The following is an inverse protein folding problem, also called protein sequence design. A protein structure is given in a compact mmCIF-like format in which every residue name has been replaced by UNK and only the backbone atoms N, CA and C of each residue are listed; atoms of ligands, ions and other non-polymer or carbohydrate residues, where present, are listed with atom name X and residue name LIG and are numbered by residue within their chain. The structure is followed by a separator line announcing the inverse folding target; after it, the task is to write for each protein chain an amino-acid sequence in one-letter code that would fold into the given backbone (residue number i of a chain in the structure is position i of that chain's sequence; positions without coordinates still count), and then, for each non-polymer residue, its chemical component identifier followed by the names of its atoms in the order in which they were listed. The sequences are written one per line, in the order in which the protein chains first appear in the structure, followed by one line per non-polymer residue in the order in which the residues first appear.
data_IF_728543019246
#
_entry.id   IF_728543019246
#
_cell.length_a   1.000
_cell.length_b   1.000
_cell.length_c   1.000
_cell.angle_alpha   90.00
_cell.angle_beta   90.00
_cell.angle_gamma   90.00
#
_symmetry.space_group_name_H-M   'P 1'
#
loop_
_entity.id
_entity.type
_entity.pdbx_description
1 polymer ?
#
# COMPACT_ATOMS: atom_id res chain seq x y z
N UNK A 1 26.45 -0.66 -71.91
CA UNK A 1 25.90 0.52 -71.33
C UNK A 1 24.48 -0.86 -70.75
N UNK A 2 23.78 -1.88 -70.36
CA UNK A 2 23.09 -2.29 -70.40
C UNK A 2 23.75 -2.51 -68.63
N UNK A 3 25.11 -2.87 -68.29
CA UNK A 3 25.35 -2.97 -66.80
C UNK A 3 25.27 -1.75 -66.23
N UNK A 4 25.60 -0.87 -67.11
CA UNK A 4 26.06 0.57 -66.33
C UNK A 4 24.58 0.98 -65.55
N UNK A 5 23.70 0.84 -66.34
CA UNK A 5 22.45 0.80 -66.50
C UNK A 5 21.51 0.28 -65.32
N UNK A 6 22.17 -1.08 -64.64
CA UNK A 6 21.50 -2.35 -63.85
C UNK A 6 22.38 -1.04 -62.54
N UNK A 7 23.55 -1.21 -62.55
CA UNK A 7 24.32 -0.56 -61.45
C UNK A 7 23.64 0.96 -60.93
N UNK A 8 23.49 1.62 -61.67
CA UNK A 8 22.50 2.56 -61.45
C UNK A 8 21.02 2.69 -61.24
N UNK A 9 20.43 1.83 -61.27
CA UNK A 9 19.07 1.46 -60.87
C UNK A 9 19.01 0.81 -59.72
N UNK A 10 20.34 -0.09 -59.64
CA UNK A 10 20.34 -0.89 -57.89
C UNK A 10 20.81 0.02 -57.11
N UNK A 11 22.06 1.22 -57.62
CA UNK A 11 21.98 2.45 -56.64
C UNK A 11 21.04 3.13 -56.09
N UNK A 12 20.06 3.54 -57.23
CA UNK A 12 19.08 4.24 -56.55
C UNK A 12 17.91 3.43 -56.10
N UNK A 13 17.79 2.14 -55.99
CA UNK A 13 16.64 1.80 -55.20
C UNK A 13 17.50 1.73 -54.06
N UNK A 14 18.86 1.50 -53.54
CA UNK A 14 19.49 1.64 -52.67
C UNK A 14 19.60 2.80 -51.99
N UNK A 15 19.76 4.11 -52.37
CA UNK A 15 19.64 5.19 -51.94
C UNK A 15 18.10 5.89 -51.53
N UNK A 16 17.33 5.03 -52.21
CA UNK A 16 15.62 5.62 -51.85
C UNK A 16 15.16 4.77 -50.45
N UNK A 17 15.86 3.75 -49.94
CA UNK A 17 15.63 2.27 -49.09
C UNK A 17 15.98 3.33 -47.41
N UNK A 18 16.55 4.10 -47.53
CA UNK A 18 16.88 4.71 -46.12
C UNK A 18 16.19 6.13 -46.07
N UNK A 19 14.75 5.27 -44.93
CA UNK A 19 14.10 5.89 -44.45
C UNK A 19 14.70 7.36 -43.87
N UNK A 20 14.42 8.66 -43.60
CA UNK A 20 14.63 9.34 -42.64
C UNK A 20 13.91 8.67 -41.36
N UNK A 21 14.62 9.22 -39.85
CA UNK A 21 14.42 8.71 -38.42
C UNK A 21 13.02 9.23 -38.42
N UNK A 22 12.64 10.40 -39.00
CA UNK A 22 11.56 11.45 -38.76
C UNK A 22 10.41 10.87 -39.09
N UNK A 23 10.34 10.08 -40.74
CA UNK A 23 9.49 9.18 -41.19
C UNK A 23 9.27 8.10 -40.57
N UNK A 24 10.91 7.28 -40.05
CA UNK A 24 10.01 6.15 -39.12
C UNK A 24 9.55 6.46 -38.02
N UNK A 25 9.33 7.49 -37.29
CA UNK A 25 8.61 7.87 -36.37
C UNK A 25 6.71 7.72 -36.45
N UNK A 26 7.21 8.73 -37.53
CA UNK A 26 5.45 9.06 -38.06
C UNK A 26 4.61 7.67 -38.33
N UNK A 27 5.58 7.03 -38.97
CA UNK A 27 4.86 5.42 -38.96
C UNK A 27 4.72 4.62 -38.13
N UNK A 28 5.57 4.78 -36.77
CA UNK A 28 5.53 3.41 -36.00
C UNK A 28 4.86 4.25 -34.57
N UNK A 29 5.11 5.56 -34.89
CA UNK A 29 4.16 6.24 -33.62
C UNK A 29 2.94 6.04 -32.97
N UNK A 30 2.26 5.07 -33.90
CA UNK A 30 0.97 4.51 -32.86
C UNK A 30 1.06 3.39 -32.60
N UNK A 31 2.54 2.67 -32.71
CA UNK A 31 2.86 1.86 -31.85
C UNK A 31 3.06 1.84 -30.52
N UNK A 32 3.16 2.63 -30.30
CA UNK A 32 3.83 3.48 -29.07
C UNK A 32 2.57 3.95 -28.27
N UNK A 33 2.31 3.84 -26.62
CA UNK A 33 1.53 3.95 -26.19
C UNK A 33 1.76 4.49 -24.61
N UNK A 34 1.09 5.78 -23.88
CA UNK A 34 1.66 6.02 -22.22
C UNK A 34 0.91 5.06 -21.54
N UNK A 35 1.29 4.55 -20.49
CA UNK A 35 0.88 3.69 -19.86
C UNK A 35 0.36 4.43 -18.26
N UNK A 36 -1.06 4.29 -17.69
CA UNK A 36 -1.03 5.03 -16.26
C UNK A 36 -1.31 3.86 -15.39
N UNK A 37 -0.63 4.05 -14.07
CA UNK A 37 -1.11 2.56 -13.05
C UNK A 37 -1.54 3.05 -11.98
N UNK A 38 -2.47 3.07 -11.16
CA UNK A 38 -2.95 3.70 -10.15
C UNK A 38 -2.73 2.14 -9.43
N UNK A 39 -2.18 2.45 -8.21
CA UNK A 39 -1.71 1.27 -7.63
C UNK A 39 -2.22 1.81 -5.81
N UNK A 40 -1.95 0.92 -5.47
CA UNK A 40 -2.23 0.38 -3.81
C UNK A 40 -1.76 -1.03 -3.17
N UNK A 41 -0.79 -0.94 -1.86
CA UNK A 41 -0.63 -2.13 -1.60
C UNK A 41 -1.61 -2.73 -0.32
N UNK A 42 -2.02 -3.83 -0.54
CA UNK A 42 -2.81 -4.51 0.61
C UNK A 42 -1.92 -5.79 0.97
N UNK A 43 -1.54 -5.84 2.59
CA UNK A 43 -0.73 -6.38 3.43
C UNK A 43 -1.70 -6.60 4.28
N UNK A 44 -1.59 -8.30 3.80
CA UNK A 44 -2.81 -9.01 4.85
C UNK A 44 -1.86 -9.82 5.94
N UNK A 45 -1.67 -9.64 7.02
CA UNK A 45 -1.77 -9.92 8.14
C UNK A 45 -2.03 -11.62 8.21
N UNK A 46 -1.15 -12.16 9.09
CA UNK A 46 -1.60 -13.63 9.87
C UNK A 46 -2.57 -13.74 10.07
N UNK A 47 -3.14 -13.23 10.96
CA UNK A 47 -4.47 -12.82 11.25
C UNK A 47 -5.61 -13.11 10.99
N UNK A 48 -5.53 -12.74 9.67
CA UNK A 48 -6.39 -12.54 8.81
C UNK A 48 -6.86 -10.68 8.33
N UNK A 49 -6.49 -9.95 9.11
CA UNK A 49 -6.74 -8.33 8.76
C UNK A 49 -6.10 -7.81 7.95
N UNK A 50 -6.54 -7.17 7.20
CA UNK A 50 -5.85 -6.32 5.53
C UNK A 50 -5.65 -4.75 6.58
N UNK A 51 -3.97 -4.35 5.66
CA UNK A 51 -4.11 -3.15 5.86
C UNK A 51 -3.72 -2.63 4.46
N UNK A 52 -3.73 -1.28 4.05
CA UNK A 52 -3.83 -0.76 2.79
C UNK A 52 -2.60 0.82 3.07
N UNK A 53 -1.48 0.87 2.26
CA UNK A 53 -1.20 1.43 2.15
C UNK A 53 -0.35 1.87 0.50
N UNK A 54 0.09 3.29 0.27
CA UNK A 54 0.47 3.54 -1.51
C UNK A 54 2.51 3.37 -1.42
N UNK A 55 3.25 3.26 -0.69
CA UNK A 55 4.16 3.32 -0.84
C UNK A 55 5.50 3.73 0.22
N UNK A 56 6.60 3.68 0.38
CA UNK A 56 7.34 4.38 1.33
C UNK A 56 7.96 5.56 0.72
N UNK A 57 7.72 6.62 1.94
CA UNK A 57 9.05 7.92 1.70
C UNK A 57 10.20 7.92 1.65
N UNK A 58 10.92 8.82 1.77
CA UNK A 58 12.43 9.15 1.63
C UNK A 58 13.14 8.01 2.39
N UNK A 59 12.58 8.63 3.83
CA UNK A 59 13.17 8.12 4.99
C UNK A 59 12.71 6.48 5.43
N UNK A 60 11.98 6.22 4.41
CA UNK A 60 11.35 4.52 4.61
C UNK A 60 10.23 4.23 5.50
N UNK A 61 9.15 5.65 5.93
CA UNK A 61 8.26 5.21 6.60
C UNK A 61 6.79 4.66 5.55
N UNK A 62 6.09 4.66 6.10
CA UNK A 62 4.77 3.76 5.38
C UNK A 62 3.51 4.86 5.21
N UNK A 63 3.76 5.47 3.78
CA UNK A 63 2.45 6.32 2.96
C UNK A 63 1.23 5.89 3.60
N UNK A 64 0.42 6.78 3.80
CA UNK A 64 -1.11 6.42 3.20
C UNK A 64 -1.39 5.21 4.12
N UNK A 65 -0.98 4.88 5.27
CA UNK A 65 -1.46 3.48 6.05
C UNK A 65 -3.05 3.50 6.41
N UNK A 66 -3.75 2.82 5.76
CA UNK A 66 -4.91 2.85 6.33
C UNK A 66 -5.58 1.08 6.51
N UNK A 67 -6.82 1.27 7.72
CA UNK A 67 -7.17 -0.25 7.51
C UNK A 67 -8.31 -0.39 6.57
N UNK A 68 -9.21 1.42 6.34
CA UNK A 68 -10.28 1.38 5.63
C UNK A 68 -9.68 1.61 3.38
N UNK A 69 -10.39 0.42 2.90
CA UNK A 69 -10.17 0.39 1.67
C UNK A 69 -10.54 1.24 0.46
N UNK A 70 -11.53 2.40 0.98
CA UNK A 70 -11.82 3.40 0.43
C UNK A 70 -11.17 4.45 0.74
N UNK A 71 -10.49 4.52 1.78
CA UNK A 71 -9.30 5.71 1.90
C UNK A 71 -8.38 5.63 1.01
N UNK A 72 -7.78 4.54 1.34
CA UNK A 72 -6.45 4.45 -0.09
C UNK A 72 -7.01 4.50 -1.44
N UNK A 73 -8.36 4.19 -1.74
CA UNK A 73 -8.56 4.19 -2.77
C UNK A 73 -8.72 6.01 -3.12
N UNK A 74 -8.99 6.53 -2.61
CA UNK A 74 -9.38 7.81 -2.97
C UNK A 74 -7.72 8.73 -3.20
N UNK A 75 -7.12 7.98 -2.24
CA UNK A 75 -5.61 9.05 -2.40
C UNK A 75 -4.78 7.70 -3.18
N UNK A 76 -4.64 6.59 -4.12
CA UNK A 76 -3.73 5.89 -5.01
C UNK A 76 -2.30 6.62 -5.30
N UNK A 77 -1.78 5.92 -5.24
CA UNK A 77 -0.30 6.07 -5.82
C UNK A 77 -0.76 6.28 -7.24
N UNK A 78 0.18 7.07 -8.54
CA UNK A 78 0.27 7.31 -9.42
C UNK A 78 1.42 6.65 -10.01
N UNK A 79 1.78 5.55 -11.51
CA UNK A 79 2.81 5.64 -11.98
C UNK A 79 2.76 5.80 -13.53
N UNK A 80 3.64 6.17 -14.55
CA UNK A 80 3.35 6.73 -15.86
C UNK A 80 4.61 5.68 -16.25
N UNK A 81 4.50 5.07 -17.74
CA UNK A 81 5.19 4.51 -18.45
C UNK A 81 4.88 4.38 -19.81
N UNK A 82 5.69 3.55 -20.59
CA UNK A 82 5.42 3.49 -21.90
C UNK A 82 5.36 1.99 -22.52
N UNK A 83 4.39 1.35 -23.15
CA UNK A 83 3.84 -0.23 -23.95
C UNK A 83 4.14 0.03 -25.21
N UNK A 84 4.46 -0.57 -26.29
CA UNK A 84 4.41 -1.11 -27.57
C UNK A 84 3.25 -1.77 -27.61
N UNK A 85 2.76 -2.31 -28.67
CA UNK A 85 1.60 -3.04 -29.02
C UNK A 85 2.27 -3.83 -29.94
N UNK A 86 1.92 -5.19 -29.63
CA UNK A 86 2.66 -6.51 -30.10
C UNK A 86 1.60 -7.13 -31.32
N UNK A 87 0.30 -6.66 -30.65
CA UNK A 87 -0.20 -7.46 -31.93
C UNK A 87 -1.70 -6.48 -32.11
N UNK A 88 -2.54 -6.84 -33.10
CA UNK A 88 -4.09 -6.48 -33.30
C UNK A 88 -5.41 -6.36 -31.96
N UNK A 89 -4.60 -7.67 -31.41
CA UNK A 89 -6.19 -7.72 -30.65
C UNK A 89 -5.55 -6.82 -28.80
N UNK A 90 -4.92 -5.86 -29.06
CA UNK A 90 -4.69 -4.86 -27.94
C UNK A 90 -3.52 -5.68 -26.97
N UNK A 91 -3.15 -6.65 -27.44
CA UNK A 91 -1.39 -7.47 -26.90
C UNK A 91 -0.85 -5.97 -26.71
N UNK A 92 -0.23 -5.58 -25.27
CA UNK A 92 1.25 -4.57 -25.32
C UNK A 92 1.98 -5.50 -24.20
N UNK A 93 3.42 -5.27 -24.79
CA UNK A 93 4.65 -5.36 -23.66
C UNK A 93 5.23 -3.85 -22.99
N UNK A 94 5.32 -4.01 -21.75
CA UNK A 94 5.94 -2.95 -21.26
C UNK A 94 7.03 -2.89 -19.82
N UNK A 95 7.40 -2.63 -19.21
CA UNK A 95 8.44 -2.93 -18.19
C UNK A 95 7.23 -3.44 -16.93
N UNK A 96 7.99 -4.35 -16.39
CA UNK A 96 7.22 -5.58 -15.03
C UNK A 96 6.90 -4.24 -14.15
N UNK A 97 7.95 -3.27 -13.54
CA UNK A 97 7.71 -1.97 -12.89
C UNK A 97 6.47 -1.17 -12.85
N UNK A 98 6.68 -0.94 -14.66
CA UNK A 98 5.41 -0.37 -14.77
C UNK A 98 3.71 -1.17 -14.48
N UNK A 99 3.50 -1.56 -15.25
CA UNK A 99 2.73 -2.80 -14.68
C UNK A 99 2.01 -3.45 -12.89
N UNK A 100 2.95 -3.51 -12.09
CA UNK A 100 3.24 -3.62 -10.99
C UNK A 100 4.63 -2.71 -10.20
N UNK A 101 4.38 -2.17 -9.45
CA UNK A 101 5.65 -1.23 -9.44
C UNK A 101 6.02 -2.03 -7.91
N UNK A 102 7.40 -2.00 -8.12
CA UNK A 102 7.67 -2.73 -7.37
C UNK A 102 7.76 -2.15 -5.33
N UNK A 103 8.15 -2.70 -4.38
CA UNK A 103 8.16 -2.26 -3.50
C UNK A 103 9.28 -3.28 -2.39
N UNK A 104 10.55 -2.57 -1.45
CA UNK A 104 10.76 -3.18 -0.53
C UNK A 104 9.97 -4.08 0.64
N UNK A 105 9.66 -5.28 0.46
CA UNK A 105 8.49 -6.16 1.35
C UNK A 105 9.82 -6.14 2.82
N UNK A 106 10.65 -6.38 2.59
CA UNK A 106 11.50 -6.13 3.97
C UNK A 106 11.56 -5.39 4.72
N UNK A 107 11.90 -4.07 4.42
CA UNK A 107 11.83 -2.68 4.53
C UNK A 107 10.28 -2.48 5.64
N UNK A 108 9.04 -2.20 4.33
CA UNK A 108 7.65 -2.80 4.79
C UNK A 108 7.35 -3.17 6.33
N UNK A 109 8.08 -4.36 6.00
CA UNK A 109 7.82 -5.59 7.01
C UNK A 109 8.39 -5.01 8.52
N UNK A 110 9.66 -4.71 8.05
CA UNK A 110 10.23 -4.10 9.57
C UNK A 110 9.30 -2.58 10.08
N UNK A 111 9.18 -2.02 8.96
CA UNK A 111 8.83 -0.55 9.48
C UNK A 111 7.54 -0.74 10.10
N UNK A 112 6.68 -1.64 9.74
CA UNK A 112 5.26 -1.82 10.32
C UNK A 112 5.33 -2.57 11.85
N UNK A 113 6.80 -3.76 12.03
CA UNK A 113 6.88 -4.02 12.88
C UNK A 113 7.53 -3.09 14.15
N UNK A 114 8.01 -2.25 13.80
CA UNK A 114 8.38 -1.27 14.73
C UNK A 114 7.65 -0.24 15.37
N UNK A 115 6.63 0.02 14.17
CA UNK A 115 5.32 0.42 14.54
C UNK A 115 4.19 -0.44 15.66
N UNK A 116 4.26 -1.39 15.68
CA UNK A 116 3.29 -2.16 16.48
C UNK A 116 4.33 -2.59 17.68
N UNK A 117 5.67 -2.57 17.48
CA UNK A 117 6.03 -2.81 18.88
C UNK A 117 6.17 -1.06 19.82
N UNK A 118 6.23 -0.24 19.25
CA UNK A 118 6.52 1.33 20.00
C UNK A 118 5.10 1.25 20.28
N UNK A 119 3.66 1.14 19.28
CA UNK A 119 2.46 0.49 20.42
C UNK A 119 1.97 0.12 21.67
N UNK A 120 2.56 -0.96 21.28
CA UNK A 120 2.96 -2.19 22.82
C UNK A 120 3.97 -1.23 23.57
N UNK A 121 4.66 -0.89 23.21
CA UNK A 121 5.58 -0.23 24.48
C UNK A 121 4.84 1.11 24.91
N UNK A 122 4.11 1.84 24.23
CA UNK A 122 3.02 2.57 24.68
C UNK A 122 1.99 2.29 25.46
N UNK A 123 0.84 1.01 24.87
CA UNK A 123 0.10 0.74 25.82
C UNK A 123 1.09 -0.02 27.17
N UNK A 124 1.80 -0.64 27.20
CA UNK A 124 2.42 -1.36 28.75
C UNK A 124 2.56 -0.30 29.32
N UNK A 125 3.33 0.92 29.40
CA UNK A 125 3.61 1.90 29.70
C UNK A 125 1.64 2.68 30.14
N UNK A 126 1.11 3.27 29.61
CA UNK A 126 -0.48 3.31 29.88
C UNK A 126 -0.97 2.08 31.21
N UNK A 127 -1.00 0.82 30.73
CA UNK A 127 -1.45 -0.48 31.71
C UNK A 127 -0.53 -0.15 32.94
N UNK A 128 0.58 0.31 33.35
CA UNK A 128 1.38 0.16 34.39
C UNK A 128 1.09 1.91 35.34
N UNK A 129 0.88 3.06 34.36
CA UNK A 129 0.39 4.07 34.92
C UNK A 129 -1.20 3.94 35.48
N UNK A 130 -2.35 2.84 35.10
CA UNK A 130 -3.21 2.53 35.62
C UNK A 130 -3.46 2.04 36.48
N UNK A 131 -2.17 0.72 36.86
CA UNK A 131 -1.93 -0.17 37.62
C UNK A 131 -1.53 0.73 38.92
N UNK A 132 -0.09 1.65 38.49
CA UNK A 132 -0.40 2.73 40.02
C UNK A 132 -1.30 3.18 40.52
N UNK A 133 -2.23 4.26 39.69
CA UNK A 133 -3.47 4.59 40.06
C UNK A 133 -4.26 3.81 40.78
N UNK A 134 -4.48 2.59 40.53
CA UNK A 134 -5.46 1.69 41.41
C UNK A 134 -4.71 1.26 42.29
N UNK A 135 -3.56 0.83 42.44
CA UNK A 135 -3.08 0.72 43.76
C UNK A 135 -2.93 2.03 45.03
N UNK A 136 -3.25 3.12 44.07
CA UNK A 136 -2.98 4.64 44.71
C UNK A 136 -4.76 4.85 45.77
N UNK A 137 -5.68 4.38 44.48
CA UNK A 137 -7.19 4.44 45.15
C UNK A 137 -7.29 3.62 45.95
N UNK A 138 -7.22 2.70 45.79
CA UNK A 138 -6.71 0.95 47.02
C UNK A 138 -6.58 1.66 48.25
N UNK A 139 -5.58 2.20 48.31
CA UNK A 139 -5.09 2.25 49.74
C UNK A 139 -5.43 3.04 50.53
N UNK A 140 -5.94 4.56 49.33
CA UNK A 140 -6.46 5.26 50.16
C UNK A 140 -8.43 5.31 50.14
N UNK A 141 -8.91 4.42 49.83
CA UNK A 141 -10.19 3.48 50.32
C UNK A 141 -9.40 2.41 51.48
N UNK A 142 -8.59 1.89 51.77
CA UNK A 142 -8.11 1.60 53.36
C UNK A 142 -8.15 1.80 54.43
N UNK A 143 -7.60 3.56 54.23
CA UNK A 143 -7.34 4.55 55.04
C UNK A 143 -8.59 5.26 55.58
N UNK A 144 -9.85 5.19 54.60
CA UNK A 144 -11.17 5.36 55.02
C UNK A 144 -11.88 4.95 55.63
N UNK A 145 -11.84 3.37 55.71
CA UNK A 145 -12.58 2.32 56.15
C UNK A 145 -11.37 1.81 57.30
N UNK A 146 -11.76 1.94 58.80
CA UNK A 146 -11.42 1.59 59.89
C UNK A 146 -12.31 0.65 60.75
N UNK A 147 -11.56 0.49 62.06
CA UNK A 147 -12.61 -0.07 62.97
C UNK A 147 -12.60 0.62 64.35
N UNK A 148 -14.05 0.86 64.94
CA UNK A 148 -14.10 1.72 66.42
C UNK A 148 -13.71 0.84 67.59
N UNK A 149 -13.56 1.27 68.83
CA UNK A 149 -13.05 0.50 69.85
C UNK A 149 -14.00 -0.74 70.32
N UNK A 150 -15.66 -0.42 69.03
CA UNK A 150 -15.64 -2.07 69.73
C UNK A 150 -15.98 -2.66 68.70
N UNK A 151 -14.85 -3.01 67.79
CA UNK A 151 -14.25 -3.40 66.53
C UNK A 151 -15.40 -3.67 65.57
N UNK A 152 -16.33 -2.45 65.30
CA UNK A 152 -17.31 -2.23 64.33
C UNK A 152 -16.72 -1.78 63.22
N UNK A 153 -16.93 -1.90 61.64
CA UNK A 153 -16.72 -1.00 60.59
C UNK A 153 -16.92 0.33 60.61
N UNK A 154 -16.07 1.22 60.32
CA UNK A 154 -16.30 2.66 60.01
C UNK A 154 -16.07 2.96 59.18
N UNK A 155 -16.96 3.99 58.57
CA UNK A 155 -16.17 4.88 57.01
C UNK A 155 -16.25 6.80 57.46
N UNK A 156 -14.95 7.06 57.33
CA UNK A 156 -14.65 8.02 57.93
C UNK A 156 -15.11 9.09 57.05
N UNK A 157 -15.14 8.84 55.57
CA UNK A 157 -15.83 9.88 54.61
C UNK A 157 -16.45 8.56 52.85
N UNK A 158 -17.75 8.34 53.52
CA UNK A 158 -18.68 7.62 52.73
C UNK A 158 -18.49 8.27 51.16
N UNK A 159 -18.51 9.49 50.94
CA UNK A 159 -18.70 9.86 49.71
C UNK A 159 -17.44 9.29 48.99
N UNK A 160 -16.42 9.92 49.18
CA UNK A 160 -14.87 9.68 49.40
C UNK A 160 -14.92 8.33 48.79
N UNK A 161 -14.85 6.98 49.51
CA UNK A 161 -14.87 5.72 49.26
C UNK A 161 -15.83 5.47 48.17
N UNK A 162 -17.12 6.07 47.86
CA UNK A 162 -17.42 5.49 46.56
C UNK A 162 -16.94 6.10 45.61
N UNK A 163 -16.43 7.25 45.52
CA UNK A 163 -15.81 8.11 44.78
C UNK A 163 -14.80 7.27 43.72
N UNK A 164 -13.78 6.86 45.12
CA UNK A 164 -12.38 5.37 44.96
C UNK A 164 -13.15 4.47 44.37
N UNK A 165 -14.03 3.43 45.07
CA UNK A 165 -14.33 2.61 44.60
C UNK A 165 -15.08 2.55 42.83
N UNK A 166 -15.31 3.41 42.50
CA UNK A 166 -15.71 3.93 40.99
C UNK A 166 -14.77 3.92 40.15
N UNK A 167 -14.18 4.91 40.55
CA UNK A 167 -12.80 5.48 40.11
C UNK A 167 -11.81 4.13 39.62
N UNK A 168 -11.37 2.84 40.85
CA UNK A 168 -10.80 1.85 40.82
C UNK A 168 -11.81 0.95 39.96
N UNK A 169 -12.98 0.77 39.72
CA UNK A 169 -13.93 -0.09 38.41
C UNK A 169 -13.59 0.43 37.33
N UNK A 170 -13.42 1.60 37.17
CA UNK A 170 -13.38 2.48 35.50
C UNK A 170 -11.93 2.17 35.12
N UNK A 171 -10.99 1.84 36.19
CA UNK A 171 -9.45 1.84 35.72
C UNK A 171 -9.15 0.55 35.37
N UNK A 172 -9.48 -0.68 35.85
CA UNK A 172 -9.94 -2.13 35.43
C UNK A 172 -10.58 -2.40 33.84
N UNK A 173 -11.39 -1.37 34.04
CA UNK A 173 -11.97 -1.67 33.02
C UNK A 173 -10.86 -1.18 31.74
N UNK A 174 -10.57 -0.55 31.63
CA UNK A 174 -9.52 0.84 31.29
C UNK A 174 -8.47 -0.32 30.54
N UNK A 175 -8.09 -0.72 31.92
CA UNK A 175 -6.96 -1.94 31.84
C UNK A 175 -6.67 -3.23 31.29
N UNK A 176 -7.97 -3.50 31.28
CA UNK A 176 -8.79 -4.96 30.15
C UNK A 176 -8.65 -4.10 28.77
N UNK A 177 -9.06 -3.04 28.81
CA UNK A 177 -9.14 -2.73 27.27
C UNK A 177 -8.03 -2.60 26.72
N UNK A 178 -6.74 -1.94 27.07
CA UNK A 178 -5.77 -1.92 27.21
C UNK A 178 -4.65 -3.19 26.78
N UNK A 179 -5.12 -3.97 27.48
CA UNK A 179 -4.19 -5.74 27.63
C UNK A 179 -4.92 -5.95 26.47
N UNK A 180 -6.23 -6.45 26.16
CA UNK A 180 -6.82 -6.75 24.79
C UNK A 180 -6.17 -6.21 23.81
N UNK A 181 -5.69 -5.20 23.93
CA UNK A 181 -5.30 -4.19 22.99
C UNK A 181 -3.89 -5.31 22.53
N UNK A 182 -3.33 -5.26 23.43
CA UNK A 182 -1.66 -5.82 23.59
C UNK A 182 -1.42 -6.82 22.82
N UNK A 183 -2.39 -7.67 23.31
CA UNK A 183 -2.60 -8.92 22.98
C UNK A 183 -3.06 -9.25 21.86
N UNK A 184 -3.55 -8.15 21.01
CA UNK A 184 -3.86 -8.31 19.50
C UNK A 184 -2.56 -7.94 19.05
N UNK A 185 -2.04 -6.86 19.41
CA UNK A 185 -0.88 -6.45 18.72
C UNK A 185 0.29 -7.51 18.63
N UNK A 186 0.20 -8.04 19.49
CA UNK A 186 1.75 -9.40 19.44
C UNK A 186 0.86 -10.83 18.59
N UNK A 187 -0.39 -11.06 18.42
CA UNK A 187 -0.54 -11.74 17.19
C UNK A 187 -0.49 -11.57 15.92
N UNK A 188 -0.66 -9.99 15.83
CA UNK A 188 -0.23 -9.52 14.29
C UNK A 188 1.42 -8.77 13.89
N UNK A 189 1.71 -9.17 14.90
CA UNK A 189 3.76 -8.41 14.67
C UNK A 189 4.60 -9.51 14.11
N UNK A 190 4.29 -10.71 13.92
CA UNK A 190 4.83 -11.46 12.96
C UNK A 190 4.83 -11.66 11.46
N UNK A 191 6.51 -10.99 10.85
CA UNK A 191 6.38 -10.61 9.69
C UNK A 191 6.61 -11.50 8.71
N UNK A 192 6.47 -12.47 8.96
CA UNK A 192 7.03 -14.03 8.25
C UNK A 192 5.25 -14.07 7.73
N UNK A 193 4.80 -14.23 8.25
CA UNK A 193 3.21 -14.44 7.73
C UNK A 193 2.28 -13.28 6.71
N UNK A 194 2.84 -11.73 6.60
CA UNK A 194 2.89 -10.80 5.80
C UNK A 194 3.20 -11.14 4.83
N UNK A 195 1.65 -11.10 3.85
CA UNK A 195 1.99 -10.65 2.36
C UNK A 195 1.45 -9.20 2.09
N UNK A 196 2.19 -9.08 1.05
CA UNK A 196 2.23 -7.64 0.68
C UNK A 196 2.13 -7.57 -0.81
N UNK A 197 1.24 -7.27 -1.58
CA UNK A 197 0.70 -7.38 -3.16
C UNK A 197 0.17 -5.66 -3.28
N UNK A 198 0.45 -5.91 -4.71
CA UNK A 198 -0.07 -4.64 -5.17
C UNK A 198 -1.35 -4.66 -6.00
N UNK A 199 -2.56 -3.81 -5.59
CA UNK A 199 -3.26 -4.01 -6.73
C UNK A 199 -3.52 -2.46 -7.40
N UNK A 200 -3.27 -2.82 -8.49
CA UNK A 200 -3.01 -2.16 -9.67
C UNK A 200 -4.38 -1.63 -10.44
N UNK A 201 -4.67 -0.61 -11.11
CA UNK A 201 -6.17 -0.05 -12.21
C UNK A 201 -5.08 0.54 -13.59
N UNK A 202 -4.94 -0.32 -14.44
CA UNK A 202 -4.11 0.41 -15.46
C UNK A 202 -5.49 0.74 -16.63
N UNK A 203 -4.37 1.50 -17.49
CA UNK A 203 -5.28 2.14 -18.80
C UNK A 203 -3.83 2.50 -19.47
N UNK A 204 -4.31 2.80 -20.96
CA UNK A 204 -3.68 3.50 -21.86
C UNK A 204 -3.78 5.46 -22.21
N UNK A 205 -2.90 5.66 -22.93
CA UNK A 205 -3.36 6.97 -23.95
C UNK A 205 -2.64 6.71 -25.27
N UNK A 206 -3.15 6.74 -26.03
CA UNK A 206 -2.88 6.41 -27.41
C UNK A 206 -2.26 7.95 -27.81
N UNK A 207 -1.23 7.90 -28.39
CA UNK A 207 -0.93 9.05 -29.24
C UNK A 207 -1.68 10.22 -29.95
N UNK A 208 -1.65 11.43 -29.69
CA UNK A 208 -2.20 12.79 -29.77
C UNK A 208 -3.60 12.53 -28.48
N UNK A 209 -3.70 11.44 -27.91
CA UNK A 209 -5.07 11.76 -26.98
C UNK A 209 -4.49 12.61 -25.57
N UNK A 210 -5.28 13.79 -25.45
CA UNK A 210 -5.42 14.55 -24.36
C UNK A 210 -6.48 14.30 -23.23
N UNK A 211 -6.26 13.26 -22.58
CA UNK A 211 -7.27 13.23 -21.57
C UNK A 211 -6.91 13.90 -20.08
N UNK A 212 -8.37 14.74 -19.77
CA UNK A 212 -8.28 15.49 -18.95
C UNK A 212 -8.49 15.43 -17.62
N UNK A 213 -8.32 13.60 -17.59
CA UNK A 213 -7.79 13.57 -15.72
C UNK A 213 -7.15 12.14 -16.06
N UNK A 214 -6.90 11.63 -14.55
CA UNK A 214 -6.18 10.09 -14.72
C UNK A 214 -7.33 9.06 -14.97
N UNK A 215 -8.85 9.64 -14.46
CA UNK A 215 -9.87 8.45 -13.83
C UNK A 215 -10.60 8.54 -15.70
N UNK A 216 -10.46 9.35 -16.45
CA UNK A 216 -10.86 9.06 -17.92
C UNK A 216 -9.43 8.62 -18.71
N UNK A 217 -8.31 8.37 -18.37
CA UNK A 217 -7.05 7.72 -19.24
C UNK A 217 -8.09 6.57 -18.51
N UNK A 218 -7.96 5.91 -17.23
CA UNK A 218 -8.31 4.45 -17.06
C UNK A 218 -9.19 4.04 -17.88
N UNK A 219 -10.35 4.59 -17.68
CA UNK A 219 -11.48 4.28 -18.47
C UNK A 219 -12.03 4.39 -19.86
N UNK A 220 -10.96 5.01 -20.41
CA UNK A 220 -11.09 5.01 -22.10
C UNK A 220 -10.21 3.85 -22.95
N UNK A 221 -9.57 3.56 -22.19
CA UNK A 221 -8.55 2.14 -22.24
C UNK A 221 -7.74 1.32 -21.46
N UNK A 222 -9.03 0.95 -20.56
CA UNK A 222 -8.79 0.02 -19.60
C UNK A 222 -7.44 -1.04 -20.09
N UNK A 223 -7.03 -1.63 -19.26
CA UNK A 223 -5.65 -2.60 -19.56
C UNK A 223 -5.83 -3.41 -18.65
N UNK A 224 -5.14 -4.84 -18.50
CA UNK A 224 -4.78 -5.49 -17.20
C UNK A 224 -3.45 -6.23 -17.40
N UNK A 225 -2.89 -6.57 -16.78
CA UNK A 225 -1.95 -7.68 -16.79
C UNK A 225 -1.96 -8.66 -16.86
N UNK A 226 -1.50 -9.69 -17.88
CA UNK A 226 -1.96 -10.78 -18.71
C UNK A 226 -0.84 -11.86 -18.06
N UNK A 227 0.58 -11.55 -17.64
CA UNK A 227 1.65 -12.14 -17.13
C UNK A 227 3.04 -11.20 -16.87
N UNK A 228 3.91 -11.54 -15.69
CA UNK A 228 4.95 -10.57 -15.53
C UNK A 228 6.21 -11.74 -16.08
N UNK A 229 6.99 -11.14 -16.19
CA UNK A 229 8.26 -12.39 -16.27
C UNK A 229 8.41 -12.55 -14.06
N UNK A 230 8.68 -13.86 -14.48
CA UNK A 230 9.13 -15.10 -13.60
C UNK A 230 10.54 -14.56 -12.87
N UNK A 231 11.49 -14.23 -13.81
CA UNK A 231 13.17 -13.91 -13.51
C UNK A 231 13.41 -12.64 -12.83
N UNK A 232 14.13 -12.60 -11.62
CA UNK A 232 13.98 -10.93 -11.17
C UNK A 232 14.59 -10.04 -11.96
N UNK A 233 15.82 -10.87 -12.82
CA UNK A 233 15.96 -9.64 -13.40
C UNK A 233 15.73 -9.30 -15.00
N UNK A 234 14.79 -10.26 -15.06
CA UNK A 234 13.61 -9.49 -16.16
C UNK A 234 12.48 -8.50 -15.85
N UNK A 235 12.66 -7.43 -16.27
CA UNK A 235 11.69 -6.66 -16.15
C UNK A 235 10.72 -6.45 -17.39
N UNK A 236 9.71 -6.80 -17.09
CA UNK A 236 8.69 -7.08 -19.07
C UNK A 236 7.42 -8.31 -18.06
N UNK A 237 6.38 -7.01 -18.41
CA UNK A 237 5.12 -7.39 -18.83
C UNK A 237 4.72 -7.64 -19.85
N UNK A 238 3.41 -8.32 -20.15
CA UNK A 238 2.42 -8.88 -20.81
C UNK A 238 0.87 -7.88 -20.45
N UNK A 239 0.63 -7.04 -20.94
CA UNK A 239 -1.06 -6.44 -20.66
C UNK A 239 -1.76 -6.40 -22.04
N UNK A 240 -3.17 -6.77 -21.76
CA UNK A 240 -3.81 -6.59 -22.62
C UNK A 240 -4.81 -5.65 -22.52
N UNK A 241 -5.61 -4.77 -23.44
CA UNK A 241 -6.66 -3.67 -23.33
C UNK A 241 -8.06 -5.13 -23.42
N UNK A 242 -9.16 -4.44 -22.50
CA UNK A 242 -9.79 -5.09 -21.82
C UNK A 242 -11.26 -5.10 -22.88
N UNK A 243 -11.35 -4.29 -23.60
CA UNK A 243 -11.75 -4.56 -25.22
C UNK A 243 -11.44 -5.32 -26.20
N UNK A 244 -10.25 -6.12 -26.29
CA UNK A 244 -9.54 -7.34 -27.16
C UNK A 244 -9.22 -6.39 -28.46
N UNK A 245 -9.12 -4.95 -28.80
CA UNK A 245 -8.84 -4.55 -30.03
C UNK A 245 -8.34 -3.48 -30.09
N UNK A 246 -7.20 -3.41 -30.71
CA UNK A 246 -6.38 -1.92 -31.01
C UNK A 246 -6.95 -0.67 -31.59
#
# INVERSE_FOLDING_TARGET
MKKILFLSVLAAVLLCACKKPEQLYDEQKSGVVMVINKYYYEMKLPSGYTLYFTGLDEDGNIQNFTEDVKEVKKNPAVSYGTAFFIDEKGGLLTNRHVASPPIDRDLVKKNFTAIMSALQQRAGAYMEELRNAYAQAEAEANSIVGYDEYGDLVTTDEERLQELVAAAKQMEQEYEEAQNAVEMLEQIKDPRGIEINPVCELGIALEGSSPKSENEFLKRHPCRVVRTAGAQEVDLALLKLTNEVT
#
